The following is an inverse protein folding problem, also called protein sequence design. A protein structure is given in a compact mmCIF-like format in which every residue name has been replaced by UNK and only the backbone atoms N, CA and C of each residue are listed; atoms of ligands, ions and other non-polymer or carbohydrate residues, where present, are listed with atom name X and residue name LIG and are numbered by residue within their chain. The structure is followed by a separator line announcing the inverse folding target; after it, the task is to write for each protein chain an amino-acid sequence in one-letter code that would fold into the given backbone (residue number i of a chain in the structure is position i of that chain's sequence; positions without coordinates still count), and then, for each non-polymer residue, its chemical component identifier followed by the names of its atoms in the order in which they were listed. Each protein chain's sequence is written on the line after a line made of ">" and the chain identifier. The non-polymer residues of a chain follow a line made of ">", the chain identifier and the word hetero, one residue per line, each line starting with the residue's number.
data_IF_259373636255
#
_entry.id   IF_259373636255
#
_cell.length_a   1.000
_cell.length_b   1.000
_cell.length_c   1.000
_cell.angle_alpha   90.00
_cell.angle_beta   90.00
_cell.angle_gamma   90.00
#
_symmetry.space_group_name_H-M   'P 1'
#
loop_
_entity.id
_entity.type
_entity.pdbx_description
1 polymer ?
#
# COMPACT_ATOMS: atom_id res chain seq x y z
N UNK A 1 46.61 -34.18 -48.71
CA UNK A 1 45.51 -33.11 -48.90
C UNK A 1 44.37 -33.77 -47.98
N UNK A 2 43.61 -35.27 -47.94
CA UNK A 2 42.92 -35.31 -47.00
C UNK A 2 43.02 -35.36 -45.11
N UNK A 3 43.83 -35.15 -44.97
CA UNK A 3 43.70 -35.10 -43.67
C UNK A 3 43.40 -33.51 -42.99
N UNK A 4 43.90 -32.25 -43.93
CA UNK A 4 43.86 -30.66 -43.36
C UNK A 4 41.98 -30.46 -43.58
N UNK A 5 41.79 -31.15 -44.73
CA UNK A 5 40.06 -31.12 -44.66
C UNK A 5 39.72 -31.29 -43.78
N UNK A 6 39.86 -32.63 -42.92
CA UNK A 6 39.27 -33.00 -41.64
C UNK A 6 39.33 -32.45 -40.48
N UNK A 7 39.92 -31.67 -40.23
CA UNK A 7 40.65 -31.07 -39.47
C UNK A 7 40.16 -29.55 -39.52
N UNK A 8 39.86 -28.69 -40.64
CA UNK A 8 39.33 -27.30 -40.64
C UNK A 8 37.63 -28.05 -40.48
N UNK A 9 36.94 -28.69 -40.83
CA UNK A 9 35.74 -29.20 -40.29
C UNK A 9 35.68 -29.72 -39.03
N UNK A 10 36.24 -30.40 -38.28
CA UNK A 10 36.59 -30.10 -36.47
C UNK A 10 36.47 -29.09 -35.95
N UNK A 11 37.05 -28.02 -36.73
CA UNK A 11 37.79 -26.91 -35.97
C UNK A 11 36.24 -25.82 -35.98
N UNK A 12 35.13 -25.94 -37.35
CA UNK A 12 34.37 -25.25 -37.36
C UNK A 12 33.13 -25.60 -37.09
N UNK A 13 32.76 -26.89 -36.75
CA UNK A 13 32.17 -27.57 -35.36
C UNK A 13 31.98 -27.18 -34.22
N UNK A 14 33.55 -27.19 -33.67
CA UNK A 14 33.40 -26.85 -32.17
C UNK A 14 33.19 -24.90 -32.03
N UNK A 15 33.51 -23.99 -33.30
CA UNK A 15 32.91 -22.83 -33.46
C UNK A 15 31.28 -22.35 -32.94
N UNK A 16 30.71 -23.73 -34.34
CA UNK A 16 29.38 -22.97 -34.07
C UNK A 16 28.65 -23.81 -32.95
N UNK A 17 29.00 -24.90 -32.06
CA UNK A 17 28.22 -25.15 -31.08
C UNK A 17 29.24 -24.33 -29.66
N UNK A 18 29.86 -23.40 -29.41
CA UNK A 18 30.18 -22.58 -28.66
C UNK A 18 29.45 -21.38 -28.62
N UNK A 19 29.20 -20.79 -30.04
CA UNK A 19 27.99 -19.69 -30.15
C UNK A 19 27.11 -20.43 -29.95
N UNK A 20 26.51 -21.60 -30.28
CA UNK A 20 24.68 -21.55 -29.72
C UNK A 20 24.65 -22.02 -28.00
N UNK A 21 26.21 -22.27 -27.61
CA UNK A 21 25.83 -22.38 -26.09
C UNK A 21 25.92 -20.97 -25.45
N UNK A 22 26.73 -19.73 -26.42
CA UNK A 22 26.25 -18.48 -25.42
C UNK A 22 24.85 -17.67 -26.07
N UNK A 23 24.26 -18.21 -26.90
CA UNK A 23 22.90 -17.88 -27.17
C UNK A 23 21.86 -18.70 -26.29
N UNK A 24 21.88 -19.11 -25.49
CA UNK A 24 20.84 -19.84 -24.51
C UNK A 24 21.34 -19.23 -23.75
N UNK A 25 21.97 -18.60 -22.77
CA UNK A 25 22.73 -17.80 -21.95
C UNK A 25 21.72 -16.60 -21.41
N UNK A 26 21.36 -15.88 -22.25
CA UNK A 26 20.67 -14.56 -22.65
C UNK A 26 19.02 -14.54 -22.41
N UNK A 27 18.63 -15.59 -21.78
CA UNK A 27 16.97 -15.21 -21.26
C UNK A 27 17.32 -14.17 -20.10
N UNK A 28 16.97 -13.00 -20.38
CA UNK A 28 16.99 -12.00 -19.34
C UNK A 28 16.16 -12.53 -18.38
N UNK A 29 16.75 -12.67 -17.23
CA UNK A 29 16.26 -13.26 -15.98
C UNK A 29 14.62 -11.84 -15.50
N UNK A 30 13.62 -12.31 -16.18
CA UNK A 30 12.48 -11.62 -15.77
C UNK A 30 12.56 -11.79 -14.07
N UNK A 31 12.44 -10.09 -14.08
CA UNK A 31 12.42 -10.01 -12.39
C UNK A 31 11.06 -10.64 -11.62
N UNK A 32 11.10 -11.52 -10.98
CA UNK A 32 10.68 -12.42 -10.34
C UNK A 32 9.67 -11.05 -9.75
N UNK A 33 8.29 -11.69 -9.84
CA UNK A 33 7.03 -10.62 -9.06
C UNK A 33 7.19 -10.58 -7.99
N UNK A 34 7.16 -9.89 -6.76
CA UNK A 34 6.93 -9.60 -5.72
C UNK A 34 5.33 -10.32 -5.15
N UNK A 35 5.65 -11.34 -4.03
CA UNK A 35 4.85 -12.08 -3.76
C UNK A 35 4.05 -11.82 -2.46
N UNK A 36 4.21 -11.20 -1.63
CA UNK A 36 4.02 -11.04 -0.65
C UNK A 36 3.29 -9.55 -0.41
N UNK A 37 2.09 -9.37 0.32
CA UNK A 37 1.58 -8.17 -0.05
C UNK A 37 1.05 -8.26 1.52
N UNK A 38 1.60 -6.88 2.36
CA UNK A 38 0.80 -6.69 3.53
C UNK A 38 0.02 -5.43 3.86
N UNK A 39 -1.49 -5.85 4.13
CA UNK A 39 -1.87 -4.95 4.39
C UNK A 39 -2.59 -4.40 5.71
N UNK A 40 -2.60 -2.68 5.79
CA UNK A 40 -2.44 -2.02 6.52
C UNK A 40 -3.71 -1.50 7.12
N UNK A 41 -4.64 -1.44 8.06
CA UNK A 41 -5.45 -0.63 7.81
C UNK A 41 -5.82 0.45 8.61
N UNK A 42 -6.89 1.87 8.35
CA UNK A 42 -6.89 2.75 8.65
C UNK A 42 -7.13 2.95 10.61
N UNK A 43 -7.44 4.64 10.54
CA UNK A 43 -8.58 4.94 12.19
C UNK A 43 -9.82 4.72 11.77
N UNK A 44 -10.44 4.30 12.79
CA UNK A 44 -12.19 3.86 12.73
C UNK A 44 -12.75 2.88 11.70
N UNK A 45 -11.98 2.04 11.74
CA UNK A 45 -11.94 0.74 10.91
C UNK A 45 -10.94 -0.42 11.57
N UNK A 46 -11.07 -1.52 11.24
CA UNK A 46 -10.04 -2.84 11.20
C UNK A 46 -9.47 -3.72 10.41
N UNK A 47 -8.72 -4.53 10.18
CA UNK A 47 -8.44 -5.51 9.24
C UNK A 47 -9.55 -5.89 8.64
N UNK A 48 -10.92 -6.33 8.66
CA UNK A 48 -11.82 -7.39 8.23
C UNK A 48 -11.90 -6.87 7.26
N UNK A 49 -12.41 -5.20 6.97
CA UNK A 49 -12.91 -4.31 5.89
C UNK A 49 -11.39 -5.01 4.27
N UNK A 50 -10.45 -5.61 4.77
CA UNK A 50 -9.89 -6.00 3.47
C UNK A 50 -10.38 -7.25 2.68
N UNK A 51 -11.29 -8.22 3.36
CA UNK A 51 -11.66 -8.86 2.77
C UNK A 51 -11.66 -9.17 1.45
N UNK A 52 -12.10 -8.53 0.67
CA UNK A 52 -12.93 -8.75 -0.38
C UNK A 52 -11.50 -8.29 -1.48
N UNK A 53 -10.60 -7.58 -0.88
CA UNK A 53 -9.30 -7.22 -1.69
C UNK A 53 -8.26 -8.53 -1.37
N UNK A 54 -8.27 -9.11 0.03
CA UNK A 54 -7.79 -10.63 0.01
C UNK A 54 -7.77 -11.87 -0.65
N UNK A 55 -9.41 -11.97 -0.94
CA UNK A 55 -9.91 -13.01 -1.68
C UNK A 55 -9.29 -12.79 -3.40
N UNK A 56 -9.34 -11.34 -3.56
CA UNK A 56 -9.26 -11.37 -4.92
C UNK A 56 -7.65 -11.53 -5.14
N UNK A 57 -6.75 -11.02 -4.11
CA UNK A 57 -5.26 -11.12 -4.54
C UNK A 57 -4.38 -12.89 -4.31
N UNK A 58 -5.60 -13.28 -3.14
CA UNK A 58 -5.18 -14.97 -3.17
C UNK A 58 -5.43 -15.61 -4.12
N UNK A 59 -6.22 -15.39 -4.78
CA UNK A 59 -6.87 -16.07 -6.25
C UNK A 59 -5.50 -15.58 -7.17
N UNK A 60 -4.84 -14.62 -7.30
CA UNK A 60 -4.11 -14.48 -8.01
C UNK A 60 -2.58 -14.67 -8.03
N UNK A 61 -2.68 -15.84 -6.88
CA UNK A 61 -1.11 -16.11 -6.15
C UNK A 61 -0.51 -15.87 -5.30
N UNK A 62 -0.86 -14.46 -4.86
CA UNK A 62 -0.34 -13.43 -3.97
C UNK A 62 -0.44 -14.01 -2.38
N UNK A 63 0.68 -14.06 -1.53
CA UNK A 63 0.62 -14.02 -0.12
C UNK A 63 0.03 -13.04 0.45
N UNK A 64 -0.86 -12.91 1.26
CA UNK A 64 -1.59 -11.60 2.04
C UNK A 64 -1.62 -11.64 3.35
N UNK A 65 -1.15 -10.89 4.04
CA UNK A 65 -0.97 -10.35 5.32
C UNK A 65 -1.80 -9.35 5.81
N UNK A 66 -2.68 -9.11 6.89
CA UNK A 66 -3.27 -8.15 7.73
C UNK A 66 -2.62 -7.53 8.77
N UNK A 67 -2.30 -6.62 8.95
CA UNK A 67 -2.05 -6.29 10.35
C UNK A 67 -3.16 -5.71 10.92
N UNK A 68 -2.91 -6.05 11.86
CA UNK A 68 -4.26 -5.51 13.05
C UNK A 68 -3.21 -4.50 14.22
N UNK A 69 -3.72 -2.99 13.11
CA UNK A 69 -3.12 -1.53 14.38
C UNK A 69 -2.93 -1.59 15.80
N UNK A 70 -2.48 -1.75 16.65
CA UNK A 70 -3.28 -1.32 17.84
C UNK A 70 -3.99 0.28 18.26
N UNK A 71 -3.73 1.21 17.42
CA UNK A 71 -4.13 2.48 17.06
C UNK A 71 -3.84 3.62 18.38
N UNK A 72 -3.00 3.00 19.15
CA UNK A 72 -2.90 3.66 20.70
C UNK A 72 -1.10 5.03 20.35
N UNK A 73 -0.28 4.14 19.27
CA UNK A 73 0.70 5.17 18.95
C UNK A 73 1.16 4.86 17.43
N UNK A 74 1.60 6.04 16.90
CA UNK A 74 2.35 5.78 15.16
C UNK A 74 3.49 4.63 15.46
N UNK A 75 4.00 5.14 16.75
CA UNK A 75 5.21 3.79 16.84
C UNK A 75 4.76 2.80 17.36
N UNK A 76 3.33 2.35 18.36
CA UNK A 76 2.88 1.33 18.29
C UNK A 76 2.70 0.54 16.84
N UNK A 77 1.78 1.13 15.65
CA UNK A 77 0.99 0.78 14.85
C UNK A 77 2.54 0.44 13.66
N UNK A 78 3.61 1.10 13.94
CA UNK A 78 4.51 0.41 12.90
C UNK A 78 5.61 -0.59 13.18
N UNK A 79 5.46 -0.46 15.08
CA UNK A 79 6.00 -1.80 15.38
C UNK A 79 5.49 -3.10 15.17
N UNK A 80 4.01 -3.02 15.20
CA UNK A 80 3.12 -3.70 14.60
C UNK A 80 3.56 -4.72 13.03
N UNK A 81 3.19 -3.61 12.43
CA UNK A 81 3.61 -3.64 10.93
C UNK A 81 4.87 -4.16 10.55
N UNK A 82 5.83 -3.88 11.25
CA UNK A 82 7.43 -4.35 11.46
C UNK A 82 7.21 -5.68 11.54
N UNK A 83 6.90 -6.56 12.48
CA UNK A 83 6.44 -7.30 13.15
C UNK A 83 6.04 -8.23 12.55
N UNK A 84 5.01 -7.78 11.26
CA UNK A 84 4.08 -8.97 10.22
C UNK A 84 5.41 -9.08 9.34
N UNK A 85 6.29 -8.05 8.60
CA UNK A 85 7.74 -7.62 7.50
C UNK A 85 8.56 -8.97 8.54
N UNK A 86 8.63 -8.79 9.53
CA UNK A 86 10.02 -10.30 9.64
C UNK A 86 9.00 -11.12 9.05
N UNK A 87 8.04 -11.47 9.72
CA UNK A 87 7.65 -12.93 8.90
C UNK A 87 7.23 -13.23 7.45
N UNK A 88 7.44 -12.11 6.66
CA UNK A 88 7.69 -12.53 5.04
C UNK A 88 8.88 -13.00 4.76
N UNK A 89 8.35 -13.86 3.83
CA UNK A 89 9.80 -14.61 3.40
C UNK A 89 10.41 -14.42 1.91
N UNK A 90 10.04 -13.22 1.61
CA UNK A 90 11.03 -12.51 0.82
C UNK A 90 10.37 -10.81 0.50
N UNK A 91 10.12 -10.19 -0.80
CA UNK A 91 10.45 -8.90 -1.25
C UNK A 91 8.84 -8.62 -0.67
N UNK A 92 8.23 -7.60 -0.27
CA UNK A 92 7.15 -7.35 0.37
C UNK A 92 6.56 -5.88 -0.35
N UNK A 93 5.11 -6.05 -1.15
CA UNK A 93 4.40 -4.63 -1.16
C UNK A 93 3.53 -4.03 -0.04
N UNK A 94 3.95 -3.20 0.33
CA UNK A 94 3.22 -2.87 1.59
C UNK A 94 2.50 -1.86 1.62
N UNK A 95 0.81 -1.89 1.77
CA UNK A 95 -0.56 -1.32 1.49
C UNK A 95 -0.89 -0.69 2.60
N UNK A 96 -1.26 0.69 2.69
CA UNK A 96 -1.65 1.91 3.65
C UNK A 96 -3.23 2.34 3.61
N UNK A 97 -3.76 2.18 4.06
CA UNK A 97 -5.24 3.01 3.77
C UNK A 97 -5.05 4.15 4.53
N UNK A 98 -5.48 5.06 4.43
CA UNK A 98 -5.91 6.27 5.11
C UNK A 98 -4.90 6.80 6.16
N UNK A 99 -5.42 6.64 7.56
CA UNK A 99 -4.03 6.47 8.63
C UNK A 99 -2.83 5.54 8.34
N UNK A 100 -3.28 4.27 7.96
CA UNK A 100 -2.43 3.13 7.39
C UNK A 100 -1.23 3.67 6.37
N UNK A 101 -1.64 4.67 5.67
CA UNK A 101 -0.45 5.91 4.79
C UNK A 101 0.68 6.03 5.75
N UNK A 102 0.47 6.93 7.27
CA UNK A 102 1.43 7.50 7.49
C UNK A 102 2.40 6.30 8.36
N UNK A 103 1.63 4.86 8.54
CA UNK A 103 2.24 3.86 9.22
C UNK A 103 3.05 3.46 8.43
N UNK A 104 2.70 3.02 6.95
CA UNK A 104 3.08 2.24 5.81
C UNK A 104 4.70 3.57 5.33
N UNK A 105 4.63 4.88 5.74
CA UNK A 105 5.44 5.90 5.40
C UNK A 105 7.03 5.76 6.22
N UNK A 106 6.56 5.96 7.41
CA UNK A 106 7.23 5.27 8.40
C UNK A 106 8.12 4.12 8.54
N UNK A 107 6.98 2.64 8.53
CA UNK A 107 7.64 1.07 8.57
C UNK A 107 8.03 0.54 7.04
N UNK A 108 7.66 1.48 5.92
CA UNK A 108 8.26 1.21 4.70
C UNK A 108 10.16 1.10 4.37
N UNK A 109 10.77 1.79 5.35
CA UNK A 109 11.88 1.92 5.42
C UNK A 109 12.70 0.66 6.21
N UNK A 110 11.74 -0.82 6.29
CA UNK A 110 12.28 -1.85 6.49
C UNK A 110 12.93 -2.53 5.19
N UNK A 111 13.89 -3.46 5.74
CA UNK A 111 14.83 -4.05 4.39
C UNK A 111 13.70 -4.81 3.29
N UNK A 112 12.69 -5.44 4.02
CA UNK A 112 11.87 -6.67 3.03
C UNK A 112 10.99 -5.51 1.98
N UNK A 113 10.65 -4.54 2.31
CA UNK A 113 9.83 -3.58 1.73
C UNK A 113 10.33 -2.95 0.27
N UNK A 114 9.51 -3.53 -1.09
CA UNK A 114 9.74 -3.39 -1.93
C UNK A 114 9.60 -2.05 -3.12
N UNK A 115 8.11 -2.11 -2.44
CA UNK A 115 7.09 -0.75 -3.14
C UNK A 115 5.65 -0.59 -2.10
N UNK A 116 5.39 0.89 -2.33
CA UNK A 116 4.84 1.11 -0.97
C UNK A 116 3.03 1.50 -1.96
N UNK A 117 1.98 1.31 -1.42
CA UNK A 117 0.58 1.54 -2.12
C UNK A 117 -0.07 2.12 -0.86
N UNK A 118 -0.78 3.85 -1.66
CA UNK A 118 -1.68 4.50 -0.94
C UNK A 118 -3.07 3.86 -0.89
N UNK A 119 -3.80 4.16 -0.57
CA UNK A 119 -4.87 3.92 -0.61
C UNK A 119 -5.90 4.81 0.10
N UNK A 120 -6.70 5.81 -0.81
CA UNK A 120 -6.87 6.84 -0.31
C UNK A 120 -6.13 7.68 1.76
N UNK A 121 -5.38 7.57 1.05
CA UNK A 121 -4.25 7.51 2.55
C UNK A 121 -3.27 8.66 2.37
N UNK A 122 -2.59 9.30 3.72
CA UNK A 122 -1.75 10.32 4.16
C UNK A 122 -0.54 9.62 3.39
N UNK A 123 -0.01 10.67 3.17
CA UNK A 123 1.73 10.62 2.97
C UNK A 123 2.67 11.53 3.11
N UNK A 124 2.98 11.64 4.65
CA UNK A 124 3.44 13.08 5.08
C UNK A 124 5.03 12.36 4.62
N UNK A 125 5.70 13.60 4.95
CA UNK A 125 7.27 13.68 4.90
C UNK A 125 7.81 13.78 6.11
N UNK A 126 9.04 13.35 6.27
CA UNK A 126 10.08 13.69 7.52
C UNK A 126 9.40 15.34 8.19
N UNK A 127 9.43 15.32 9.19
CA UNK A 127 8.60 16.47 10.27
C UNK A 127 7.33 16.41 10.06
N UNK A 128 6.57 16.02 8.94
CA UNK A 128 5.20 16.42 8.62
C UNK A 128 4.38 15.45 9.75
N UNK A 129 3.26 15.82 10.03
CA UNK A 129 2.05 14.77 10.63
C UNK A 129 0.59 14.69 9.83
N UNK A 130 -0.12 13.96 9.91
CA UNK A 130 -1.34 13.50 9.27
C UNK A 130 -2.31 14.78 9.55
N UNK A 131 -2.55 15.45 11.13
CA UNK A 131 -3.27 16.56 10.95
C UNK A 131 -2.70 17.63 10.23
N UNK A 132 -1.52 18.07 10.04
CA UNK A 132 -1.51 19.18 9.15
C UNK A 132 -2.02 19.28 7.94
N UNK A 133 -1.82 18.23 7.39
CA UNK A 133 -2.31 17.59 5.86
C UNK A 133 -3.69 17.68 6.25
N UNK A 134 -4.21 17.16 6.99
CA UNK A 134 -5.88 17.28 6.88
C UNK A 134 -6.66 18.74 6.96
N UNK A 135 -5.50 19.75 7.33
CA UNK A 135 -6.14 20.98 8.21
C UNK A 135 -6.03 21.67 6.45
N UNK A 136 -5.23 21.20 5.48
CA UNK A 136 -4.84 21.91 4.23
C UNK A 136 -5.90 22.11 3.43
N UNK A 137 -7.43 21.53 3.74
CA UNK A 137 -8.65 21.77 2.81
C UNK A 137 -9.48 21.56 4.00
N UNK A 138 -10.91 22.75 4.13
CA UNK A 138 -12.09 22.62 4.55
C UNK A 138 -12.65 21.02 5.02
N UNK A 139 -13.11 20.27 5.91
CA UNK A 139 -13.68 19.28 6.19
C UNK A 139 -14.83 19.11 5.18
N UNK A 140 -15.16 18.17 4.28
CA UNK A 140 -16.06 17.86 4.07
C UNK A 140 -17.68 17.83 4.94
N UNK A 141 -18.62 18.69 4.75
CA UNK A 141 -19.92 18.67 5.48
C UNK A 141 -20.36 17.06 6.33
N UNK A 142 -20.31 16.50 5.61
CA UNK A 142 -20.45 14.51 5.80
C UNK A 142 -19.60 14.65 6.49
N UNK A 143 -18.27 14.72 6.56
CA UNK A 143 -16.57 14.36 7.34
C UNK A 143 -17.46 14.31 9.12
N UNK A 144 -16.65 13.39 9.72
CA UNK A 144 -17.43 12.94 11.00
C UNK A 144 -16.40 12.60 11.98
N UNK A 145 -15.39 12.93 11.88
CA UNK A 145 -13.99 13.08 12.43
C UNK A 145 -14.48 13.86 13.95
N UNK A 146 -14.55 13.38 15.11
CA UNK A 146 -14.94 14.05 16.59
C UNK A 146 -13.50 14.50 16.60
N UNK A 147 -13.44 15.75 17.65
CA UNK A 147 -12.26 16.03 18.13
C UNK A 147 -11.97 14.87 19.40
N UNK A 148 -10.93 14.83 20.06
CA UNK A 148 -10.67 13.78 21.18
C UNK A 148 -11.38 14.18 22.42
N UNK A 149 -11.42 12.74 23.10
CA UNK A 149 -12.27 12.95 24.41
C UNK A 149 -11.17 13.12 25.30
N UNK A 150 -11.78 13.00 26.49
CA UNK A 150 -11.21 13.49 27.95
C UNK A 150 -10.10 12.54 28.29
N UNK A 151 -10.31 11.34 27.39
CA UNK A 151 -8.76 10.34 27.58
C UNK A 151 -8.14 10.05 26.23
N UNK A 152 -8.05 11.28 25.48
CA UNK A 152 -7.39 11.65 24.24
C UNK A 152 -7.80 10.56 22.88
N UNK A 153 -8.85 10.10 22.73
CA UNK A 153 -9.38 8.63 21.90
C UNK A 153 -10.28 9.89 20.90
N UNK A 154 -10.41 9.47 19.33
CA UNK A 154 -11.00 10.30 18.59
C UNK A 154 -11.76 8.94 18.28
N UNK A 155 -13.18 9.76 18.05
CA UNK A 155 -14.16 8.41 17.11
C UNK A 155 -14.69 9.25 15.75
N UNK A 156 -15.28 8.68 15.30
CA UNK A 156 -15.94 9.09 14.23
C UNK A 156 -17.41 9.05 14.77
N UNK A 157 -18.38 9.99 14.21
CA UNK A 157 -19.78 10.23 14.35
C UNK A 157 -20.49 9.21 13.98
N UNK A 158 -21.28 8.49 14.65
CA UNK A 158 -22.16 7.17 14.76
C UNK A 158 -23.12 7.87 13.08
N UNK A 159 -23.70 8.85 13.41
CA UNK A 159 -24.96 9.62 12.48
C UNK A 159 -24.22 9.68 11.21
N UNK A 160 -22.98 10.10 10.95
CA UNK A 160 -22.50 10.52 10.25
C UNK A 160 -21.43 9.42 9.40
N UNK A 161 -21.30 8.64 10.06
CA UNK A 161 -19.97 7.39 9.58
C UNK A 161 -20.32 7.19 8.26
N UNK A 162 -21.95 6.45 7.54
CA UNK A 162 -21.96 5.60 6.46
C UNK A 162 -21.95 6.73 5.74
N UNK A 163 -22.22 8.34 5.85
CA UNK A 163 -21.91 9.04 4.96
C UNK A 163 -20.93 9.46 4.69
N UNK A 164 -20.39 10.08 4.89
CA UNK A 164 -18.81 10.41 5.63
C UNK A 164 -17.90 9.52 5.27
N UNK A 165 -17.24 8.18 6.01
CA UNK A 165 -16.81 7.75 5.28
C UNK A 165 -16.92 6.14 4.63
N UNK A 166 -18.15 5.62 4.42
CA UNK A 166 -18.13 4.59 3.80
C UNK A 166 -19.35 4.53 2.60
N UNK A 167 -19.66 5.77 2.39
CA UNK A 167 -21.35 6.52 1.55
C UNK A 167 -21.34 5.44 0.57
N UNK A 168 -20.83 4.21 -0.02
CA UNK A 168 -20.50 3.39 -1.25
C UNK A 168 -20.26 1.89 -1.12
N UNK A 169 -20.67 1.51 0.43
CA UNK A 169 -21.16 0.08 0.26
C UNK A 169 -22.29 -0.04 1.09
N UNK A 170 -23.27 -1.03 1.70
CA UNK A 170 -24.18 -1.36 2.40
C UNK A 170 -24.82 -1.25 3.75
N UNK A 171 -25.48 -0.41 3.74
CA UNK A 171 -25.73 0.32 5.13
C UNK A 171 -25.32 -0.44 6.64
N UNK A 172 -25.57 -2.02 6.40
CA UNK A 172 -25.43 -2.88 7.49
C UNK A 172 -23.74 -3.31 7.48
N UNK A 173 -23.49 -3.48 6.74
CA UNK A 173 -21.73 -3.26 6.63
C UNK A 173 -21.29 -1.84 7.08
N UNK A 174 -21.44 -1.52 6.58
CA UNK A 174 -21.20 -0.04 7.52
C UNK A 174 -21.53 0.31 9.28
N UNK A 175 -22.66 0.28 9.20
CA UNK A 175 -22.89 -0.53 11.00
C UNK A 175 -22.10 -1.34 11.30
N UNK A 176 -22.08 -2.18 10.92
CA UNK A 176 -20.66 -3.25 11.19
C UNK A 176 -19.69 -2.88 11.59
N UNK A 177 -18.95 -2.08 10.34
CA UNK A 177 -17.44 -1.37 10.31
C UNK A 177 -17.50 -0.22 11.49
N UNK A 178 -18.88 0.32 11.85
CA UNK A 178 -18.95 1.35 13.16
C UNK A 178 -18.66 0.77 14.45
N UNK A 179 -19.17 -0.51 14.72
CA UNK A 179 -19.29 -1.45 15.56
C UNK A 179 -17.61 -1.61 16.31
N UNK A 180 -17.22 -2.18 15.24
CA UNK A 180 -15.86 -2.66 15.09
C UNK A 180 -14.68 -1.94 15.42
N UNK A 181 -14.79 -0.64 14.87
CA UNK A 181 -13.77 0.28 14.57
C UNK A 181 -13.04 0.43 15.91
N UNK A 182 -11.69 0.44 16.35
CA UNK A 182 -10.70 0.54 16.94
C UNK A 182 -10.73 2.07 18.07
N UNK A 183 -10.72 1.98 19.28
CA UNK A 183 -10.54 3.38 19.91
C UNK A 183 -8.73 3.80 19.26
N UNK A 184 -9.08 5.34 18.23
CA UNK A 184 -7.74 5.62 17.76
C UNK A 184 -7.41 6.46 18.46
N UNK A 185 -6.19 6.84 19.51
CA UNK A 185 -5.46 7.84 20.15
C UNK A 185 -5.34 8.92 18.99
N UNK A 186 -5.87 9.98 19.91
CA UNK A 186 -5.78 11.33 18.63
C UNK A 186 -4.54 12.01 18.65
N UNK A 187 -2.86 11.68 19.60
CA UNK A 187 -1.67 11.70 19.66
C UNK A 187 -1.54 10.96 17.98
N UNK A 188 -1.75 10.02 17.57
CA UNK A 188 -1.37 9.37 15.94
C UNK A 188 -1.48 10.29 15.29
N UNK A 189 -2.18 11.32 15.05
CA UNK A 189 -2.56 12.30 14.28
C UNK A 189 -1.61 13.57 14.39
N UNK A 190 -0.44 13.72 15.48
CA UNK A 190 -0.21 15.08 15.38
C UNK A 190 1.32 14.30 15.89
N UNK A 191 2.02 12.99 15.76
CA UNK A 191 3.31 12.42 15.93
C UNK A 191 3.73 12.53 14.30
N UNK A 192 4.80 13.60 14.04
CA UNK A 192 5.62 13.69 12.89
C UNK A 192 5.97 12.13 12.39
N UNK A 193 6.11 11.72 11.09
CA UNK A 193 7.42 11.06 10.66
C UNK A 193 8.49 11.61 10.94
N UNK A 194 9.55 10.26 10.96
CA UNK A 194 10.68 10.54 11.28
C UNK A 194 11.47 10.09 10.08
N UNK A 195 10.81 9.23 8.94
CA UNK A 195 11.94 8.42 8.26
C UNK A 195 10.83 8.35 6.94
N UNK A 196 10.78 9.52 5.98
CA UNK A 196 9.63 8.88 4.74
C UNK A 196 9.92 7.81 3.91
N UNK A 197 10.08 6.41 3.72
CA UNK A 197 10.35 5.40 2.92
C UNK A 197 10.18 5.59 1.42
N UNK A 198 8.58 6.64 1.28
CA UNK A 198 8.59 7.05 -0.47
C UNK A 198 9.54 7.57 -0.61
N UNK A 199 10.87 8.49 -0.11
CA UNK A 199 11.71 8.85 -0.88
C UNK A 199 12.51 8.09 -1.24
N UNK A 200 12.50 6.95 -0.95
CA UNK A 200 13.80 5.47 -1.44
C UNK A 200 13.06 4.38 -1.68
N UNK A 201 11.72 4.55 -2.20
CA UNK A 201 11.12 3.42 -2.51
C UNK A 201 9.91 3.77 -3.80
N UNK A 202 9.87 2.89 -4.42
CA UNK A 202 8.60 3.00 -5.20
C UNK A 202 7.50 2.98 -4.91
N UNK A 203 6.53 4.02 -5.13
CA UNK A 203 5.43 4.43 -4.48
C UNK A 203 4.04 4.50 -5.54
N UNK A 204 3.15 4.16 -5.41
CA UNK A 204 1.53 3.86 -5.63
C UNK A 204 0.79 4.16 -4.81
N UNK A 205 -0.59 4.95 -5.23
CA UNK A 205 -1.59 5.21 -5.17
C UNK A 205 -3.19 5.03 -5.41
N UNK A 206 -3.78 4.76 -4.88
CA UNK A 206 -5.39 4.88 -5.29
C UNK A 206 -5.99 6.13 -4.97
N UNK A 207 -6.45 7.12 -5.53
CA UNK A 207 -7.73 8.04 -4.91
C UNK A 207 -8.56 8.45 -5.20
N UNK A 208 -9.12 8.49 -3.89
CA UNK A 208 -10.93 8.03 -3.66
C UNK A 208 -11.40 9.28 -4.09
N UNK A 209 -12.07 8.83 -5.44
CA UNK A 209 -12.47 10.59 -5.80
C UNK A 209 -13.88 11.61 -5.42
N UNK A 210 -14.39 10.53 -5.02
CA UNK A 210 -15.71 10.37 -3.60
C UNK A 210 -15.46 11.09 -1.96
N UNK A 211 -14.27 10.62 -1.49
CA UNK A 211 -13.43 10.91 -0.32
C UNK A 211 -14.17 12.19 0.12
N UNK A 212 -14.93 11.60 1.36
CA UNK A 212 -15.65 12.48 2.48
C UNK A 212 -14.68 13.00 4.03
N UNK A 213 -13.62 11.83 3.91
CA UNK A 213 -12.95 11.66 5.00
C UNK A 213 -11.11 12.29 4.79
N UNK A 214 -10.85 12.27 4.00
CA UNK A 214 -9.59 12.90 2.77
C UNK A 214 -9.52 13.30 1.72
N UNK A 215 -10.27 14.63 1.72
CA UNK A 215 -10.63 15.29 1.11
C UNK A 215 -9.22 14.95 -0.87
N UNK A 216 -10.11 14.31 -2.01
CA UNK A 216 -9.14 14.28 -2.61
C UNK A 216 -8.17 14.83 -2.87
N UNK A 217 -8.00 16.65 -2.96
CA UNK A 217 -7.18 17.21 -3.52
C UNK A 217 -5.74 17.48 -2.81
N UNK A 218 -6.27 16.74 -1.10
CA UNK A 218 -5.02 16.80 -0.22
C UNK A 218 -4.17 15.14 -0.67
N UNK A 219 -4.95 14.25 -1.18
CA UNK A 219 -4.50 13.10 -1.24
C UNK A 219 -3.68 13.51 -3.38
N UNK A 220 -4.45 14.04 -3.67
CA UNK A 220 -3.46 14.96 -4.80
C UNK A 220 -2.11 15.58 -4.84
N UNK A 221 -2.09 16.37 -3.74
CA UNK A 221 -1.33 17.30 -3.76
C UNK A 221 0.17 16.51 -2.48
N UNK A 222 -0.59 15.53 -1.52
CA UNK A 222 0.98 14.74 -1.12
C UNK A 222 1.33 13.71 -2.24
N UNK A 223 0.83 13.17 -3.39
CA UNK A 223 0.98 12.12 -4.12
C UNK A 223 2.05 13.06 -5.64
N UNK A 224 1.46 14.25 -6.01
CA UNK A 224 2.49 14.77 -6.62
C UNK A 224 3.56 15.13 -6.14
N UNK A 225 3.73 15.73 -4.89
CA UNK A 225 5.11 15.76 -4.17
C UNK A 225 5.99 15.11 -4.59
N UNK A 226 6.01 13.32 -4.29
CA UNK A 226 6.20 12.46 -4.27
C UNK A 226 6.64 11.66 -5.60
N UNK A 227 6.18 12.36 -6.16
CA UNK A 227 6.17 11.47 -7.83
C UNK A 227 5.69 10.32 -7.56
N UNK A 228 4.54 10.05 -6.87
CA UNK A 228 3.80 8.67 -6.28
C UNK A 228 3.05 8.10 -7.87
N UNK A 229 3.02 7.09 -8.18
CA UNK A 229 2.09 7.03 -9.51
C UNK A 229 0.50 6.41 -8.81
N UNK A 230 -0.08 7.28 -9.52
CA UNK A 230 -1.83 7.37 -8.74
C UNK A 230 -2.54 7.15 -10.14
N UNK A 231 -3.76 6.40 -9.82
CA UNK A 231 -4.95 6.11 -10.11
C UNK A 231 -6.34 6.73 -9.82
N UNK A 232 -7.20 7.76 -10.33
CA UNK A 232 -8.37 7.96 -9.68
C UNK A 232 -9.42 6.79 -9.88
N UNK A 233 -9.73 6.80 -8.84
CA UNK A 233 -10.71 5.22 -8.65
C UNK A 233 -12.54 6.24 -7.81
N UNK A 234 -13.16 5.96 -8.72
CA UNK A 234 -14.22 6.24 -8.12
C UNK A 234 -14.97 6.15 -7.15
N UNK A 235 -15.33 6.04 -5.71
CA UNK A 235 -16.06 5.74 -4.56
C UNK A 235 -15.38 6.78 -3.17
N UNK A 236 -16.18 6.20 -2.43
CA UNK A 236 -15.89 6.85 -1.18
C UNK A 236 -14.44 6.69 -0.41
N UNK A 237 -14.13 6.68 0.94
CA UNK A 237 -12.97 6.29 1.60
C UNK A 237 -12.69 5.15 1.51
N UNK A 238 -13.74 3.95 1.53
CA UNK A 238 -13.06 2.39 1.52
C UNK A 238 -12.98 1.83 0.06
N UNK A 239 -12.40 2.71 -0.63
CA UNK A 239 -12.41 1.60 -2.17
C UNK A 239 -12.00 0.64 -2.45
N UNK A 240 -11.70 0.54 -1.38
CA UNK A 240 -10.57 -1.05 -1.28
C UNK A 240 -11.84 -2.14 -0.84
N UNK A 241 -13.15 -1.54 -0.33
CA UNK A 241 -14.08 -2.35 -0.43
C UNK A 241 -14.96 -2.26 -1.41
N UNK A 242 -15.29 -1.20 -1.61
CA UNK A 242 -16.05 -0.99 -3.07
C UNK A 242 -15.71 -1.15 -4.52
N UNK A 243 -14.50 -1.29 -4.87
CA UNK A 243 -13.82 -0.84 -5.73
C UNK A 243 -12.55 -1.96 -5.65
N UNK A 244 -12.64 -3.30 -4.97
CA UNK A 244 -11.61 -3.99 -4.49
C UNK A 244 -10.15 -4.21 -5.85
N UNK A 245 -11.04 -4.10 -7.30
CA UNK A 245 -10.49 -4.82 -8.22
C UNK A 245 -9.50 -4.21 -8.99
N UNK A 246 -10.00 -2.39 -8.58
CA UNK A 246 -9.34 -0.99 -8.79
C UNK A 246 -7.93 -1.22 -8.56
N UNK A 247 -7.87 -1.40 -7.26
CA UNK A 247 -7.34 -1.20 -5.88
C UNK A 247 -5.78 -2.64 -5.77
N UNK A 248 -6.82 -3.66 -6.17
CA UNK A 248 -5.90 -4.61 -6.73
C UNK A 248 -5.14 -4.76 -8.08
N UNK A 249 -5.37 -4.12 -8.82
CA UNK A 249 -4.71 -3.40 -10.36
C UNK A 249 -3.47 -3.09 -9.85
N UNK A 250 -3.02 -2.17 -9.00
CA UNK A 250 -2.32 -1.16 -8.57
C UNK A 250 -1.65 -1.86 -7.68
N UNK A 251 -1.76 -2.80 -6.69
CA UNK A 251 -1.04 -3.75 -6.11
C UNK A 251 -0.41 -4.68 -7.34
N UNK A 252 -1.16 -5.22 -8.13
CA UNK A 252 -0.32 -6.17 -9.18
C UNK A 252 0.62 -4.77 -10.16
N UNK A 253 0.48 -3.79 -10.12
CA UNK A 253 1.70 -2.99 -10.80
C UNK A 253 2.56 -2.74 -10.16
N UNK A 254 2.69 -2.62 -8.33
CA UNK A 254 3.45 -2.37 -7.55
C UNK A 254 4.51 -3.79 -7.43
N UNK A 255 3.54 -4.89 -7.64
CA UNK A 255 4.15 -6.39 -7.51
C UNK A 255 5.51 -6.26 -8.55
N UNK A 256 5.59 -5.72 -9.74
CA UNK A 256 6.55 -5.67 -11.14
C UNK A 256 7.34 -4.85 -10.25
N UNK A 257 7.37 -3.73 -9.46
CA UNK A 257 8.88 -3.71 -9.61
C UNK A 257 9.96 -4.09 -9.12
N UNK A 258 11.24 -3.84 -10.17
CA UNK A 258 12.71 -4.25 -9.98
C UNK A 258 13.19 -4.44 -8.71
N UNK A 259 13.14 -5.21 -8.37
CA UNK A 259 14.04 -6.00 -6.44
C UNK A 259 15.36 -5.02 -6.73
N UNK A 260 15.73 -4.19 -5.91
CA UNK A 260 17.44 -4.28 -6.04
C UNK A 260 18.06 -4.84 -5.47
#
# INVERSE_FOLDING_TARGET
>A
MRNSIRKAKRTLFAFVAALFVLLLGAGGAQAQQIKNVVLVHGAFADGSGWKALYEILTKKGFHVTIVQNPLTSLEDDVAATKLILDYQDGPTVLVGHSWGGAVITEAGNHPKVAALVYVAAFQPDNGETPLQWFKTAPPAPENGVLPPDDKGIVFYDKAKYHAGFCADIPADVAAFMYASQGAFAGKCFVTPITHAAWRDKPSFACIATEDKSINPDIQRAMYKRSNTKTVDVKGSHVIFMSQPEAVAKMIEEAANVKVQ
#
